data_IF_583028117644
#
_entry.id   IF_583028117644
#
_cell.length_a   1.000
_cell.length_b   1.000
_cell.length_c   1.000
_cell.angle_alpha   90.00
_cell.angle_beta   90.00
_cell.angle_gamma   90.00
#
_symmetry.space_group_name_H-M   'P 1'
#
loop_
_entity.id
_entity.type
_entity.pdbx_description
1 polymer ?
#
# COMPACT_ATOMS: atom_id res chain seq x y z
N UNK A 1 31.12 -11.28 -19.91
CA UNK A 1 31.71 -11.74 -18.37
C UNK A 1 30.54 -11.20 -17.34
N UNK A 2 29.63 -11.92 -16.95
CA UNK A 2 28.50 -11.20 -16.16
C UNK A 2 28.76 -12.32 -14.66
N UNK A 3 29.66 -11.26 -13.85
CA UNK A 3 29.79 -12.04 -12.50
C UNK A 3 28.66 -12.79 -11.55
N UNK A 4 28.59 -14.08 -11.48
CA UNK A 4 27.81 -14.26 -10.07
C UNK A 4 28.39 -13.79 -9.05
N UNK A 5 27.56 -12.91 -8.35
CA UNK A 5 28.04 -12.79 -6.60
C UNK A 5 27.30 -14.49 -6.22
N UNK A 6 28.01 -15.13 -5.60
CA UNK A 6 27.99 -15.93 -4.61
C UNK A 6 28.20 -15.38 -3.23
N UNK A 7 26.59 -15.78 -2.95
CA UNK A 7 26.20 -14.84 -1.21
C UNK A 7 26.92 -16.21 -0.83
N UNK A 8 28.29 -16.47 0.09
CA UNK A 8 28.54 -17.05 1.46
C UNK A 8 27.57 -17.64 2.00
N UNK A 9 27.14 -18.98 2.75
CA UNK A 9 25.87 -18.62 3.59
C UNK A 9 27.11 -18.07 5.14
N UNK A 10 26.27 -17.25 5.71
CA UNK A 10 26.68 -17.11 7.47
C UNK A 10 26.83 -17.81 8.07
N UNK A 11 27.77 -17.79 8.70
CA UNK A 11 27.75 -18.89 9.44
C UNK A 11 26.90 -18.53 10.80
N UNK A 12 26.37 -19.30 11.66
CA UNK A 12 25.36 -19.32 12.42
C UNK A 12 25.87 -18.96 13.86
N UNK A 13 25.96 -17.59 14.16
CA UNK A 13 26.64 -16.83 15.42
C UNK A 13 25.82 -17.88 16.77
N UNK A 14 26.75 -18.32 17.75
CA UNK A 14 26.14 -18.95 19.28
C UNK A 14 25.81 -17.39 19.89
N UNK A 15 24.64 -18.23 20.56
CA UNK A 15 23.61 -17.30 21.59
C UNK A 15 24.57 -16.38 22.46
N UNK A 16 25.99 -17.05 22.74
CA UNK A 16 26.77 -16.29 23.29
C UNK A 16 27.42 -15.35 23.13
N UNK A 17 27.64 -15.32 21.56
CA UNK A 17 28.34 -14.05 20.85
C UNK A 17 27.48 -12.84 20.53
N UNK A 18 26.16 -13.15 20.16
CA UNK A 18 25.04 -12.65 19.98
C UNK A 18 25.00 -11.54 21.45
N UNK A 19 24.90 -12.16 22.69
CA UNK A 19 24.55 -11.19 23.63
C UNK A 19 25.72 -10.60 24.08
N UNK A 20 27.23 -10.75 23.84
CA UNK A 20 28.28 -9.95 23.85
C UNK A 20 28.14 -9.02 22.95
N UNK A 21 28.04 -8.93 21.84
CA UNK A 21 27.66 -7.87 20.72
C UNK A 21 26.81 -6.80 21.07
N UNK A 22 25.60 -7.55 21.47
CA UNK A 22 24.57 -6.56 22.32
C UNK A 22 24.94 -5.60 23.78
N UNK A 23 25.44 -6.06 23.97
CA UNK A 23 25.96 -5.98 25.24
C UNK A 23 27.06 -4.60 25.27
N UNK A 24 27.84 -4.84 23.83
CA UNK A 24 29.11 -3.87 23.17
C UNK A 24 28.07 -2.66 22.24
N UNK A 25 26.99 -3.02 22.20
CA UNK A 25 26.36 -2.04 20.97
C UNK A 25 25.74 -0.95 22.28
N UNK A 26 24.85 -1.59 23.39
CA UNK A 26 24.38 -0.74 24.36
C UNK A 26 25.55 0.32 25.14
N UNK A 27 26.71 -0.44 25.86
CA UNK A 27 27.61 0.40 26.10
C UNK A 27 28.40 1.53 25.54
N UNK A 28 28.53 1.80 23.57
CA UNK A 28 29.16 2.50 23.36
C UNK A 28 28.02 3.46 22.51
N UNK A 29 26.69 3.42 22.77
CA UNK A 29 25.44 4.15 22.20
C UNK A 29 25.67 5.81 22.93
N UNK A 30 25.63 5.45 24.21
CA UNK A 30 25.50 6.95 24.51
C UNK A 30 26.94 7.71 24.19
N UNK A 31 27.97 7.21 24.34
CA UNK A 31 29.37 7.70 24.01
C UNK A 31 29.30 8.06 22.08
N UNK A 32 28.15 7.26 21.12
CA UNK A 32 27.92 7.82 19.68
C UNK A 32 26.74 9.19 19.66
N UNK A 33 26.22 9.62 21.03
CA UNK A 33 25.30 10.31 21.01
C UNK A 33 24.04 10.06 20.57
N UNK A 34 23.74 8.91 20.90
CA UNK A 34 22.66 7.80 20.71
C UNK A 34 22.44 7.83 19.19
N UNK A 35 23.29 7.88 17.94
CA UNK A 35 23.65 7.51 16.96
C UNK A 35 23.55 6.07 16.46
N UNK A 36 22.72 5.35 15.85
CA UNK A 36 22.78 3.90 15.94
C UNK A 36 23.94 3.44 14.47
N UNK A 37 23.75 4.68 13.63
CA UNK A 37 24.74 4.57 12.38
C UNK A 37 25.87 4.65 12.86
N UNK A 38 26.51 5.45 13.87
CA UNK A 38 27.68 5.96 14.37
C UNK A 38 28.49 4.26 15.25
N UNK A 39 27.33 4.32 16.31
CA UNK A 39 27.88 2.96 16.95
C UNK A 39 28.15 1.90 15.93
N UNK A 40 26.85 1.10 15.45
CA UNK A 40 27.56 0.24 14.67
C UNK A 40 28.32 0.48 13.37
N UNK A 41 29.04 1.17 13.15
CA UNK A 41 30.40 1.81 12.16
C UNK A 41 31.55 1.36 13.08
N UNK A 42 31.50 1.75 14.65
CA UNK A 42 32.34 1.81 15.75
C UNK A 42 32.63 -0.18 16.18
N UNK A 43 31.02 -0.54 16.13
CA UNK A 43 31.34 -2.12 16.00
C UNK A 43 31.37 -2.45 14.88
N UNK A 44 31.21 -2.42 14.20
CA UNK A 44 31.00 -2.90 12.53
C UNK A 44 29.80 -4.15 12.75
N UNK A 45 28.88 -3.76 12.95
CA UNK A 45 27.75 -4.34 12.56
C UNK A 45 26.41 -3.79 11.70
N UNK A 46 26.20 -4.48 11.15
CA UNK A 46 24.87 -3.68 9.90
C UNK A 46 23.56 -3.15 10.91
N UNK A 47 23.42 -2.10 10.64
CA UNK A 47 22.06 -1.94 11.19
C UNK A 47 20.70 -3.03 11.11
N UNK A 48 20.45 -3.50 9.95
CA UNK A 48 19.72 -4.57 9.97
C UNK A 48 19.72 -5.88 11.57
N UNK A 49 21.11 -5.94 11.76
CA UNK A 49 21.00 -6.62 12.68
C UNK A 49 21.00 -6.54 14.04
N UNK A 50 21.03 -5.06 14.39
CA UNK A 50 20.73 -3.83 15.21
C UNK A 50 18.68 -4.18 15.84
N UNK A 51 18.15 -4.36 14.69
CA UNK A 51 16.65 -4.17 14.58
C UNK A 51 16.72 -5.59 14.97
N UNK A 52 17.28 -6.71 14.05
CA UNK A 52 16.80 -7.83 14.42
C UNK A 52 17.00 -8.23 16.35
N UNK A 53 18.26 -7.45 16.66
CA UNK A 53 18.42 -8.07 18.27
C UNK A 53 16.52 -6.82 18.99
N UNK A 54 16.29 -5.68 18.34
CA UNK A 54 15.09 -5.15 18.81
C UNK A 54 13.73 -6.17 18.45
N UNK A 55 13.65 -6.90 17.62
CA UNK A 55 12.67 -7.82 17.70
C UNK A 55 12.65 -9.07 18.23
N UNK A 56 13.95 -9.69 17.96
CA UNK A 56 14.42 -11.42 18.75
C UNK A 56 14.02 -11.05 20.16
N UNK A 57 14.95 -9.86 20.79
CA UNK A 57 15.42 -9.89 22.97
C UNK A 57 14.63 -9.19 23.04
N UNK A 58 13.97 -9.53 23.97
CA UNK A 58 12.64 -8.42 25.16
C UNK A 58 14.28 -7.93 25.84
N UNK A 59 14.83 -8.69 26.49
CA UNK A 59 15.84 -7.92 27.24
C UNK A 59 16.82 -6.89 26.66
N UNK A 60 17.37 -7.02 25.57
CA UNK A 60 18.06 -6.43 24.71
C UNK A 60 17.17 -5.01 24.21
N UNK A 61 16.13 -4.85 23.78
CA UNK A 61 14.93 -4.04 23.87
C UNK A 61 14.95 -3.28 25.41
N UNK A 62 14.51 -3.65 26.52
CA UNK A 62 14.80 -3.13 27.27
C UNK A 62 15.58 -2.42 27.77
N UNK A 63 16.53 -2.77 27.90
CA UNK A 63 17.85 -2.06 27.78
C UNK A 63 18.00 -0.67 27.10
N UNK A 64 17.68 -0.98 25.67
CA UNK A 64 17.39 -0.19 24.71
C UNK A 64 16.65 0.93 24.96
N UNK A 65 15.77 0.84 25.53
CA UNK A 65 14.38 1.91 25.45
C UNK A 65 14.74 2.23 26.47
N UNK A 66 15.40 2.11 27.94
CA UNK A 66 16.06 3.07 28.87
C UNK A 66 17.30 3.99 28.56
N UNK A 67 17.88 3.53 27.51
CA UNK A 67 19.06 4.23 26.94
C UNK A 67 18.46 5.50 26.43
N UNK A 68 17.47 5.31 25.48
CA UNK A 68 16.18 6.38 25.08
C UNK A 68 15.48 7.26 25.78
N UNK A 69 15.40 6.40 27.02
CA UNK A 69 14.59 8.00 27.75
C UNK A 69 15.85 8.70 28.89
N UNK A 70 17.22 8.43 28.85
CA UNK A 70 17.78 8.44 29.16
C UNK A 70 18.63 10.02 28.08
N UNK A 71 18.49 9.47 26.71
CA UNK A 71 18.46 10.52 25.48
C UNK A 71 17.50 11.60 26.03
N UNK A 72 16.15 11.10 26.12
CA UNK A 72 15.50 12.42 25.96
C UNK A 72 15.87 12.93 27.01
N UNK A 73 16.02 12.56 28.88
CA UNK A 73 16.47 13.26 29.74
C UNK A 73 17.64 14.25 29.25
N UNK A 74 18.66 13.80 28.95
CA UNK A 74 19.76 15.11 28.18
C UNK A 74 19.03 16.03 27.34
N UNK A 75 18.07 16.24 26.61
CA UNK A 75 17.00 17.04 25.68
C UNK A 75 16.49 17.36 26.44
N UNK A 76 15.78 17.00 27.40
CA UNK A 76 15.00 18.10 28.25
C UNK A 76 16.14 19.45 29.59
N UNK A 77 16.96 18.73 29.88
CA UNK A 77 17.96 19.73 30.10
C UNK A 77 18.55 20.50 29.59
N UNK A 78 18.76 20.10 28.21
CA UNK A 78 19.14 21.33 27.19
C UNK A 78 18.33 22.13 26.97
N UNK A 79 17.39 22.10 26.36
CA UNK A 79 16.05 22.44 26.53
C UNK A 79 15.51 23.40 27.76
N UNK A 80 15.86 22.96 28.86
CA UNK A 80 15.17 23.82 29.77
C UNK A 80 16.57 24.78 30.13
N UNK A 81 18.24 24.00 29.54
CA UNK A 81 19.00 25.47 29.76
C UNK A 81 18.84 26.63 28.75
N UNK A 82 18.35 26.30 27.69
CA UNK A 82 17.64 27.27 26.29
C UNK A 82 17.09 28.24 26.74
N UNK A 83 16.12 27.62 27.32
CA UNK A 83 14.73 28.34 28.31
C UNK A 83 15.56 29.49 29.33
N UNK A 84 16.34 29.08 30.24
CA UNK A 84 16.62 29.84 31.16
C UNK A 84 17.87 30.99 30.76
N UNK A 85 17.99 30.60 29.33
CA UNK A 85 19.32 31.72 28.59
C UNK A 85 18.65 32.93 27.69
N UNK A 86 17.23 32.65 27.42
CA UNK A 86 16.31 33.38 26.47
C UNK A 86 15.80 32.81 25.46
N UNK A 87 16.15 31.72 25.03
CA UNK A 87 16.05 31.50 23.55
C UNK A 87 14.29 31.22 23.00
N UNK A 88 14.10 32.64 22.25
CA UNK A 88 12.44 33.11 22.00
C UNK A 88 12.01 31.54 21.65
N UNK A 89 12.87 30.71 21.02
CA UNK A 89 11.85 29.54 20.01
C UNK A 89 11.88 28.33 20.74
N UNK A 90 12.42 27.70 21.93
CA UNK A 90 12.57 26.61 22.95
C UNK A 90 11.55 27.26 23.84
N UNK A 91 11.51 28.60 24.63
CA UNK A 91 9.92 28.88 25.18
C UNK A 91 8.91 28.97 24.61
N UNK A 92 8.82 29.40 23.23
CA UNK A 92 7.69 29.45 22.62
C UNK A 92 7.18 27.71 22.75
N UNK A 93 8.17 26.93 21.90
CA UNK A 93 7.52 25.36 22.35
C UNK A 93 7.59 25.36 23.51
N UNK A 94 8.22 24.70 24.44
CA UNK A 94 7.68 24.55 25.68
C UNK A 94 6.31 25.23 26.24
N UNK A 95 5.90 26.36 25.97
CA UNK A 95 4.75 26.74 26.29
C UNK A 95 3.38 26.40 25.30
N UNK A 96 3.85 26.05 24.23
CA UNK A 96 2.72 25.76 23.13
C UNK A 96 2.76 23.76 23.68
N UNK A 97 3.74 23.31 24.19
CA UNK A 97 3.56 21.96 24.87
C UNK A 97 3.31 21.82 25.81
N UNK A 98 3.91 21.79 26.94
CA UNK A 98 3.42 21.55 28.63
C UNK A 98 2.46 23.24 28.89
N UNK A 99 2.31 23.78 28.34
CA UNK A 99 1.98 25.00 28.61
C UNK A 99 0.46 25.26 28.20
N UNK A 100 -0.34 24.02 27.40
CA UNK A 100 -1.32 23.95 26.64
C UNK A 100 -2.39 24.65 27.92
N UNK A 101 -2.65 23.53 28.83
CA UNK A 101 -3.47 23.66 30.15
C UNK A 101 -3.46 25.09 30.47
N UNK A 102 -2.75 25.95 30.54
CA UNK A 102 -2.50 27.27 30.89
C UNK A 102 -3.67 28.31 29.69
N UNK A 103 -3.76 27.68 28.14
CA UNK A 103 -4.13 27.72 27.40
C UNK A 103 -3.24 28.84 26.27
N UNK A 104 -1.59 28.22 26.37
CA UNK A 104 -1.27 28.26 25.23
C UNK A 104 -1.64 27.46 24.38
N UNK A 105 -2.55 27.55 23.38
CA UNK A 105 -3.02 26.84 22.47
C UNK A 105 -2.95 28.18 21.03
N UNK A 106 -1.96 27.35 20.05
CA UNK A 106 -2.07 28.49 18.77
C UNK A 106 -3.38 27.82 18.08
N UNK A 107 -4.47 28.72 18.33
CA UNK A 107 -5.95 28.65 17.90
C UNK A 107 -5.22 28.99 16.01
N UNK A 108 -5.57 27.69 15.13
CA UNK A 108 -6.01 27.66 13.76
C UNK A 108 -6.79 28.94 13.23
N UNK A 109 -6.42 30.02 12.33
CA UNK A 109 -7.21 30.91 12.44
C UNK A 109 -8.32 30.18 11.66
N UNK A 110 -9.61 29.85 11.76
CA UNK A 110 -10.77 29.53 11.37
C UNK A 110 -11.17 30.25 10.01
N UNK A 111 -11.21 29.85 8.71
CA UNK A 111 -11.54 30.75 7.56
C UNK A 111 -13.00 31.15 7.36
N UNK A 112 -12.96 32.34 7.86
CA UNK A 112 -14.14 33.12 7.60
C UNK A 112 -14.77 32.11 6.58
N UNK A 113 -14.31 32.48 5.42
CA UNK A 113 -15.34 31.98 3.38
C UNK A 113 -15.42 30.19 3.97
N UNK A 114 -15.20 29.62 4.74
CA UNK A 114 -15.83 28.17 5.24
C UNK A 114 -16.42 28.24 5.82
N UNK A 115 -16.65 28.97 7.16
CA UNK A 115 -17.58 29.28 7.95
C UNK A 115 -19.16 29.88 7.44
N UNK A 116 -18.91 30.69 6.62
CA UNK A 116 -20.20 31.52 5.74
C UNK A 116 -20.85 30.25 4.74
N UNK A 117 -19.98 29.14 4.07
CA UNK A 117 -20.86 28.31 3.51
C UNK A 117 -21.01 27.32 4.56
N UNK A 118 -20.50 27.00 5.39
CA UNK A 118 -21.35 25.92 6.46
C UNK A 118 -22.60 26.50 6.86
N UNK A 119 -22.76 27.73 7.67
CA UNK A 119 -23.76 28.59 8.19
C UNK A 119 -24.88 28.21 7.46
N UNK A 120 -24.71 28.83 5.60
CA UNK A 120 -25.32 28.59 5.03
C UNK A 120 -26.18 27.22 4.51
N UNK A 121 -25.29 25.87 4.77
CA UNK A 121 -25.50 24.94 4.81
C UNK A 121 -26.08 24.59 5.82
N UNK A 122 -26.07 24.58 6.86
CA UNK A 122 -26.99 24.59 7.76
C UNK A 122 -28.37 25.44 7.89
N UNK A 123 -28.28 26.72 7.52
CA UNK A 123 -29.89 27.12 7.17
C UNK A 123 -30.53 26.60 6.19
N UNK A 124 -30.34 25.58 5.44
CA UNK A 124 -30.49 25.19 4.21
C UNK A 124 -30.85 26.11 3.25
N UNK A 125 -30.06 27.00 3.25
CA UNK A 125 -30.10 28.11 2.00
C UNK A 125 -29.30 27.55 0.99
N UNK A 126 -28.45 26.53 1.08
CA UNK A 126 -27.24 25.51 0.01
C UNK A 126 -27.41 24.49 -0.13
N UNK A 127 -27.29 23.81 -1.07
CA UNK A 127 -27.26 21.98 -0.79
C UNK A 127 -25.94 21.73 -0.24
N UNK A 128 -25.49 20.85 0.34
CA UNK A 128 -24.04 19.76 0.39
C UNK A 128 -23.19 19.46 -0.59
N UNK A 129 -23.69 19.48 -1.81
CA UNK A 129 -23.04 19.95 -3.37
C UNK A 129 -22.31 21.28 -3.53
N UNK A 130 -23.36 22.18 -3.47
CA UNK A 130 -23.28 23.47 -3.84
C UNK A 130 -21.72 23.89 -2.57
N UNK A 131 -22.09 23.50 -1.83
CA UNK A 131 -20.85 23.98 -0.78
C UNK A 131 -19.51 23.14 -1.12
N UNK A 132 -19.89 21.38 -1.93
CA UNK A 132 -18.84 20.96 -1.98
C UNK A 132 -17.92 21.61 -2.92
N UNK A 133 -18.57 22.28 -4.20
CA UNK A 133 -17.86 23.09 -5.18
C UNK A 133 -17.44 24.21 -4.45
N UNK A 134 -18.04 24.98 -3.88
CA UNK A 134 -17.58 26.25 -3.15
C UNK A 134 -16.04 25.72 -2.36
N UNK A 135 -15.93 25.03 -1.49
CA UNK A 135 -15.19 24.23 -1.01
C UNK A 135 -13.64 24.02 -1.86
N UNK A 136 -14.17 23.21 -3.00
CA UNK A 136 -13.06 23.58 -3.92
C UNK A 136 -12.26 24.24 -4.88
N UNK A 137 -13.69 24.91 -4.96
CA UNK A 137 -13.33 26.81 -5.67
C UNK A 137 -12.58 27.81 -4.49
N UNK A 138 -12.15 27.50 -3.60
CA UNK A 138 -11.62 27.97 -2.87
C UNK A 138 -10.40 27.25 -2.43
N UNK A 139 -10.02 26.21 -2.74
CA UNK A 139 -8.75 25.25 -2.34
C UNK A 139 -8.55 24.73 -1.06
N UNK A 140 -10.08 24.70 -0.20
CA UNK A 140 -10.07 24.22 1.13
C UNK A 140 -10.42 22.75 1.27
N UNK A 141 -9.80 22.55 2.20
CA UNK A 141 -10.11 20.76 2.29
C UNK A 141 -11.68 20.71 2.82
N UNK A 142 -12.32 19.75 2.15
CA UNK A 142 -14.08 19.68 2.14
C UNK A 142 -13.65 18.67 3.51
N UNK A 143 -14.63 19.88 4.66
CA UNK A 143 -15.00 18.95 5.77
C UNK A 143 -15.84 17.43 5.88
N UNK A 144 -15.37 16.77 7.03
CA UNK A 144 -15.56 14.94 7.01
C UNK A 144 -17.38 15.27 6.83
N UNK A 145 -18.14 15.81 7.33
CA UNK A 145 -19.62 16.19 7.78
C UNK A 145 -19.83 16.18 5.90
N UNK A 146 -19.65 17.27 5.50
CA UNK A 146 -19.68 17.36 3.97
C UNK A 146 -19.20 16.03 3.56
N UNK A 147 -18.38 15.13 3.39
CA UNK A 147 -18.19 14.12 2.79
C UNK A 147 -18.99 12.98 3.16
N UNK A 148 -19.60 12.84 4.40
CA UNK A 148 -20.86 11.94 5.08
C UNK A 148 -21.84 11.98 4.12
N UNK A 149 -22.30 13.50 3.89
CA UNK A 149 -23.41 13.89 3.29
C UNK A 149 -23.47 13.60 2.27
N UNK A 150 -22.30 14.17 1.31
CA UNK A 150 -22.38 13.92 -0.16
C UNK A 150 -22.72 12.27 -0.39
N UNK A 151 -21.77 11.73 0.26
CA UNK A 151 -21.96 9.89 0.05
C UNK A 151 -23.74 9.46 0.57
N UNK A 152 -24.22 10.34 0.98
CA UNK A 152 -25.54 10.00 1.26
C UNK A 152 -26.92 10.49 0.37
N UNK A 153 -26.54 11.25 -0.54
CA UNK A 153 -26.92 11.90 -1.43
C UNK A 153 -27.65 9.77 -2.52
N UNK A 154 -28.81 10.28 -2.62
CA UNK A 154 -29.47 8.85 -3.31
C UNK A 154 -29.10 9.85 -4.97
N UNK A 155 -28.86 8.60 -5.45
CA UNK A 155 -28.91 8.94 -7.01
C UNK A 155 -30.30 9.38 -7.40
N UNK A 156 -30.36 10.45 -8.39
CA UNK A 156 -31.29 10.60 -8.84
C UNK A 156 -32.04 9.85 -9.79
N UNK A 157 -33.18 9.32 -9.13
CA UNK A 157 -34.06 8.37 -10.33
C UNK A 157 -34.00 8.88 -11.56
N UNK A 158 -33.77 7.93 -12.29
CA UNK A 158 -33.91 8.14 -13.68
C UNK A 158 -35.05 8.52 -13.79
N UNK A 159 -35.40 9.54 -14.54
CA UNK A 159 -36.94 10.26 -14.80
C UNK A 159 -37.83 9.59 -15.87
N UNK A 160 -38.97 9.95 -15.82
CA UNK A 160 -40.08 8.98 -16.36
C UNK A 160 -39.69 8.80 -17.92
N UNK A 161 -39.26 9.80 -18.86
CA UNK A 161 -38.80 9.53 -19.76
C UNK A 161 -37.49 8.19 -20.08
N UNK A 162 -37.22 7.76 -19.20
CA UNK A 162 -35.86 6.54 -19.54
C UNK A 162 -36.77 5.36 -20.10
N UNK A 163 -36.52 5.61 -21.31
CA UNK A 163 -37.17 4.61 -21.88
C UNK A 163 -35.76 3.59 -22.37
N UNK A 164 -36.10 2.54 -21.39
CA UNK A 164 -35.00 1.17 -21.78
C UNK A 164 -35.40 1.13 -23.51
N UNK A 165 -34.64 1.09 -24.59
CA UNK A 165 -34.95 1.12 -25.69
C UNK A 165 -35.14 -1.02 -25.73
N UNK A 166 -35.72 -1.28 -26.63
CA UNK A 166 -36.04 -3.27 -27.13
C UNK A 166 -34.93 -3.76 -26.71
N UNK A 167 -34.09 -3.14 -25.63
CA UNK A 167 -32.27 -4.32 -25.39
C UNK A 167 -33.53 -5.70 -24.84
N UNK A 168 -34.07 -5.68 -24.20
CA UNK A 168 -34.87 -6.56 -23.98
C UNK A 168 -34.89 -8.02 -24.93
N UNK A 169 -35.69 -7.06 -26.10
CA UNK A 169 -35.84 -8.18 -27.66
C UNK A 169 -35.19 -8.26 -28.33
N UNK A 170 -33.85 -7.49 -28.38
CA UNK A 170 -32.43 -7.86 -28.95
C UNK A 170 -31.77 -8.80 -28.47
N UNK A 171 -31.64 -8.79 -26.71
CA UNK A 171 -30.91 -10.22 -26.08
C UNK A 171 -31.85 -11.08 -26.54
N UNK A 172 -33.42 -11.40 -26.52
CA UNK A 172 -33.92 -12.38 -26.69
C UNK A 172 -33.28 -13.27 -28.34
N UNK A 173 -33.66 -11.88 -29.27
CA UNK A 173 -32.83 -12.64 -30.63
C UNK A 173 -31.87 -13.50 -30.57
N UNK A 174 -30.16 -12.39 -29.71
CA UNK A 174 -28.99 -13.11 -29.95
C UNK A 174 -29.53 -14.22 -29.07
N UNK A 175 -30.06 -14.69 -28.26
CA UNK A 175 -30.17 -16.26 -27.71
C UNK A 175 -30.69 -16.84 -28.75
N UNK A 176 -31.75 -16.45 -29.48
CA UNK A 176 -32.76 -17.54 -30.52
C UNK A 176 -31.63 -17.72 -31.57
N UNK A 177 -30.86 -16.60 -31.74
CA UNK A 177 -29.64 -16.96 -33.08
C UNK A 177 -28.80 -18.34 -32.15
N UNK A 178 -28.24 -17.87 -31.32
CA UNK A 178 -27.50 -18.92 -30.67
C UNK A 178 -27.59 -19.68 -30.48
N UNK A 179 -29.08 -20.67 -30.06
CA UNK A 179 -29.67 -21.71 -30.31
C UNK A 179 -29.75 -22.33 -31.17
N UNK A 180 -29.98 -21.66 -32.64
CA UNK A 180 -29.88 -22.20 -33.97
C UNK A 180 -28.78 -22.57 -34.23
N UNK A 181 -27.42 -21.76 -34.18
CA UNK A 181 -25.97 -21.97 -34.93
C UNK A 181 -25.83 -23.32 -34.41
N UNK A 182 -25.92 -24.00 -32.20
CA UNK A 182 -26.30 -24.94 -32.07
C UNK A 182 -26.40 -26.42 -32.62
N UNK A 183 -27.48 -25.84 -32.73
CA UNK A 183 -28.81 -27.18 -33.42
C UNK A 183 -28.04 -27.26 -34.77
N UNK A 184 -27.61 -25.76 -35.52
CA UNK A 184 -26.80 -26.63 -37.10
C UNK A 184 -25.77 -26.90 -37.02
N UNK A 185 -24.89 -26.60 -35.73
CA UNK A 185 -23.80 -27.42 -35.78
C UNK A 185 -23.98 -29.22 -35.26
N UNK A 186 -25.06 -29.17 -34.77
CA UNK A 186 -25.07 -30.91 -34.38
C UNK A 186 -25.57 -31.41 -35.37
N UNK A 187 -26.58 -30.77 -36.20
CA UNK A 187 -27.57 -31.46 -36.88
C UNK A 187 -26.83 -31.95 -38.31
N UNK A 188 -26.02 -30.69 -38.85
CA UNK A 188 -25.35 -30.77 -40.11
C UNK A 188 -23.66 -31.08 -39.93
N UNK A 189 -23.16 -30.20 -38.84
CA UNK A 189 -21.19 -29.66 -39.08
C UNK A 189 -20.82 -31.08 -38.56
N UNK A 190 -21.43 -31.15 -37.57
CA UNK A 190 -20.57 -32.77 -36.49
C UNK A 190 -20.85 -33.92 -36.99
N UNK A 191 -22.14 -34.42 -38.16
CA UNK A 191 -21.76 -35.66 -38.55
C UNK A 191 -21.33 -35.38 -40.30
N UNK A 192 -21.38 -34.52 -40.69
CA UNK A 192 -20.44 -34.34 -41.88
C UNK A 192 -18.94 -34.45 -41.61
N UNK A 193 -18.41 -33.77 -40.81
CA UNK A 193 -17.39 -33.82 -40.47
C UNK A 193 -16.68 -34.73 -40.00
N UNK A 194 -17.12 -35.70 -39.16
CA UNK A 194 -17.30 -37.37 -38.54
C UNK A 194 -17.17 -37.96 -40.02
N UNK A 195 -18.34 -38.04 -41.25
CA UNK A 195 -17.77 -38.60 -42.14
C UNK A 195 -16.52 -38.16 -42.70
N UNK A 196 -15.94 -37.08 -43.47
CA UNK A 196 -15.05 -37.14 -43.08
C UNK A 196 -13.98 -37.48 -42.96
N UNK A 197 -13.60 -37.51 -41.41
CA UNK A 197 -12.72 -38.08 -40.80
C UNK A 197 -12.29 -39.61 -40.67
N UNK A 198 -13.82 -39.76 -40.34
CA UNK A 198 -13.75 -41.45 -41.05
C UNK A 198 -13.19 -41.58 -42.19
N UNK A 199 -13.05 -41.15 -43.17
CA UNK A 199 -12.78 -41.31 -44.65
C UNK A 199 -11.21 -41.14 -44.72
N UNK A 200 -10.87 -40.18 -44.22
CA UNK A 200 -9.06 -39.90 -43.93
C UNK A 200 -8.82 -40.24 -43.12
N UNK A 201 -9.33 -41.06 -41.66
CA UNK A 201 -8.58 -42.54 -41.31
C UNK A 201 -8.31 -43.80 -41.73
N UNK A 202 -9.24 -43.97 -42.74
CA UNK A 202 -9.07 -44.81 -43.56
C UNK A 202 -8.46 -44.71 -44.85
N UNK A 203 -7.97 -43.69 -45.51
CA UNK A 203 -7.09 -43.43 -46.44
C UNK A 203 -5.74 -43.76 -45.48
N UNK A 204 -5.34 -42.65 -44.43
CA UNK A 204 -4.33 -43.07 -43.81
C UNK A 204 -4.18 -44.20 -42.81
N UNK A 205 -4.81 -45.36 -43.00
CA UNK A 205 -5.20 -46.40 -42.24
C UNK A 205 -3.24 -47.13 -42.56
N UNK A 206 -2.98 -46.61 -43.79
CA UNK A 206 -1.45 -47.54 -44.18
C UNK A 206 -0.66 -46.72 -43.76
N UNK A 207 -0.51 -45.22 -43.39
CA UNK A 207 0.42 -44.77 -43.47
C UNK A 207 0.53 -44.36 -41.56
N UNK A 208 1.84 -45.33 -41.17
CA UNK A 208 1.99 -45.07 -39.69
C UNK A 208 2.91 -43.75 -39.78
N UNK A 209 1.81 -42.67 -39.18
CA UNK A 209 2.69 -41.39 -39.03
C UNK A 209 3.77 -41.14 -37.90
N UNK A 210 3.88 -42.67 -37.09
CA UNK A 210 5.71 -42.48 -36.29
C UNK A 210 6.39 -43.45 -36.75
N UNK A 211 6.19 -44.14 -37.86
CA UNK A 211 7.37 -44.87 -38.79
C UNK A 211 8.81 -43.69 -38.97
N UNK A 212 9.37 -43.55 -38.14
CA UNK A 212 10.97 -42.85 -38.51
C UNK A 212 11.63 -43.56 -39.53
N UNK A 213 11.44 -42.89 -40.77
CA UNK A 213 12.40 -43.03 -42.00
C UNK A 213 14.03 -42.92 -41.72
N UNK A 214 14.56 -43.47 -40.81
CA UNK A 214 16.16 -43.19 -40.50
C UNK A 214 16.92 -44.03 -41.50
N UNK A 215 16.83 -43.20 -42.94
CA UNK A 215 18.50 -44.01 -43.43
C UNK A 215 19.58 -43.30 -43.02
N UNK A 216 20.32 -43.79 -42.13
CA UNK A 216 21.94 -43.27 -41.72
C UNK A 216 22.35 -44.01 -42.88
N UNK A 217 22.66 -42.86 -43.68
CA UNK A 217 23.88 -43.30 -44.43
C UNK A 217 25.26 -42.75 -43.76
N UNK A 218 26.22 -43.99 -43.84
CA UNK A 218 27.37 -43.59 -43.31
C UNK A 218 28.46 -44.26 -44.45
N UNK A 219 29.66 -43.29 -45.29
CA UNK A 219 30.57 -44.28 -45.81
C UNK A 219 30.37 -44.64 -46.96
N UNK A 220 31.21 -43.78 -47.71
CA UNK A 220 32.62 -43.87 -48.25
C UNK A 220 33.61 -42.30 -48.95
#
# INVERSE_FOLDING_TARGET
MTGQNRTLPRKKEGRKEIVAKQNAFINILPSCNFNISKACRELAIGRSTVYGWLDDSTTFREQYESLIEEQIDIWEEALLKNIKAGDATSIIFALKTKGKHRGWVERESVNQKAVVILENVLAGNLTPREAGYKFALLGLPLPEVLKIELSKQEPEEPGDNWEQGDVIAQIERRAAEALNAVEHDRSKFLPERRAEVAALKKELAHVDSFACNTTKTKGD
#
